data_IF_356879114546
#
_entry.id   IF_356879114546
#
_cell.length_a   1.000
_cell.length_b   1.000
_cell.length_c   1.000
_cell.angle_alpha   90.00
_cell.angle_beta   90.00
_cell.angle_gamma   90.00
#
_symmetry.space_group_name_H-M   'P 1'
#
loop_
_entity.id
_entity.type
_entity.pdbx_description
1 polymer ?
#
# COMPACT_ATOMS: atom_id res chain seq x y z
N UNK A 1 6.90 5.97 -4.90
CA UNK A 1 6.41 7.57 -4.95
C UNK A 1 5.08 7.05 -5.58
N UNK A 2 3.90 6.82 -4.63
CA UNK A 2 2.94 7.15 -5.86
C UNK A 2 2.11 7.80 -6.23
N UNK A 3 2.34 9.19 -5.36
CA UNK A 3 1.62 10.53 -5.36
C UNK A 3 2.10 11.55 -5.05
N UNK A 4 2.72 12.59 -5.30
CA UNK A 4 3.18 14.16 -4.81
C UNK A 4 2.60 15.12 -5.28
N UNK A 5 2.34 16.47 -4.08
CA UNK A 5 1.49 17.30 -4.71
C UNK A 5 2.52 18.44 -3.98
N UNK A 6 2.81 19.09 -5.06
CA UNK A 6 3.42 20.70 -5.15
C UNK A 6 3.16 21.87 -6.36
N UNK A 7 4.06 22.37 -5.68
CA UNK A 7 3.86 23.78 -6.59
C UNK A 7 5.31 23.07 -7.43
N UNK A 8 4.90 23.78 -9.05
CA UNK A 8 6.02 23.92 -10.35
C UNK A 8 7.27 24.37 -10.18
N UNK A 9 8.16 24.43 -10.66
CA UNK A 9 8.95 25.71 -10.82
C UNK A 9 8.81 26.66 -11.40
N UNK A 10 9.94 27.65 -11.64
CA UNK A 10 9.61 28.88 -13.07
C UNK A 10 9.59 28.51 -14.14
N UNK A 11 9.79 27.13 -14.94
CA UNK A 11 9.72 26.31 -15.67
C UNK A 11 8.17 25.45 -16.05
N UNK A 12 7.34 25.49 -15.52
CA UNK A 12 6.78 24.57 -14.91
C UNK A 12 6.85 23.15 -14.82
N UNK A 13 7.65 22.85 -14.47
CA UNK A 13 8.49 21.35 -14.19
C UNK A 13 8.12 20.83 -12.71
N UNK A 14 7.94 19.90 -12.08
CA UNK A 14 7.77 19.29 -11.16
C UNK A 14 9.11 19.69 -10.23
N UNK A 15 8.86 20.51 -8.98
CA UNK A 15 10.00 20.82 -8.10
C UNK A 15 9.92 20.28 -6.83
N UNK A 16 10.95 18.79 -6.04
CA UNK A 16 10.77 18.33 -4.84
C UNK A 16 10.90 19.27 -3.82
N UNK A 17 11.55 20.35 -3.99
CA UNK A 17 11.54 21.23 -2.79
C UNK A 17 10.48 21.84 -2.58
N UNK A 18 9.64 21.76 -3.18
CA UNK A 18 7.98 22.53 -3.52
C UNK A 18 7.01 21.55 -2.99
N UNK A 19 7.36 20.22 -2.88
CA UNK A 19 6.31 19.24 -2.79
C UNK A 19 5.99 19.36 -1.12
N UNK A 20 4.47 19.85 -0.85
CA UNK A 20 4.02 19.98 0.62
C UNK A 20 3.49 18.57 0.93
N UNK A 21 2.59 17.73 0.03
CA UNK A 21 1.86 16.31 0.47
C UNK A 21 2.86 15.43 -0.68
N UNK A 22 3.34 14.37 0.09
CA UNK A 22 3.69 13.00 -0.48
C UNK A 22 2.66 12.01 0.04
N UNK A 23 2.10 11.00 -0.84
CA UNK A 23 1.23 9.75 -0.39
C UNK A 23 1.71 8.23 -0.97
N UNK A 24 2.50 7.64 -0.25
CA UNK A 24 2.76 6.65 -0.85
C UNK A 24 2.24 5.27 -0.49
N UNK A 25 1.80 4.46 -1.41
CA UNK A 25 0.58 3.27 -1.10
C UNK A 25 1.78 2.07 -0.85
N UNK A 26 1.48 0.91 -0.48
CA UNK A 26 2.06 0.16 0.03
C UNK A 26 1.33 -1.31 0.01
N UNK A 27 1.74 -2.09 -0.65
CA UNK A 27 0.82 -3.65 -0.64
C UNK A 27 2.06 -4.47 -0.15
N UNK A 28 1.04 -5.41 0.62
CA UNK A 28 1.61 -6.18 1.31
C UNK A 28 0.27 -7.51 1.43
N UNK A 29 0.25 -8.09 -0.13
CA UNK A 29 -1.10 -9.15 -0.58
C UNK A 29 -0.61 -10.35 -0.02
N UNK A 30 0.31 -11.29 -0.95
CA UNK A 30 0.87 -12.25 -0.85
C UNK A 30 2.20 -12.21 -0.08
N UNK A 31 2.86 -10.77 0.24
CA UNK A 31 4.21 -10.67 0.55
C UNK A 31 4.27 -10.07 1.82
N UNK A 32 3.62 -11.22 2.56
CA UNK A 32 4.25 -11.48 4.05
C UNK A 32 5.82 -12.05 4.29
N UNK A 33 5.68 -12.41 3.16
CA UNK A 33 7.51 -12.94 2.85
C UNK A 33 8.29 -12.12 2.73
N UNK A 34 7.60 -10.82 1.81
CA UNK A 34 8.29 -9.49 1.72
C UNK A 34 8.44 -8.49 2.44
N UNK A 35 7.69 -8.11 3.68
CA UNK A 35 7.21 -7.54 4.47
C UNK A 35 8.39 -6.77 5.06
N UNK A 36 9.32 -7.41 5.19
CA UNK A 36 10.84 -6.20 5.73
C UNK A 36 11.56 -5.56 4.40
N UNK A 37 11.34 -6.17 3.27
CA UNK A 37 11.49 -5.28 2.02
C UNK A 37 10.38 -4.10 1.84
N UNK A 38 9.36 -4.26 2.07
CA UNK A 38 8.17 -3.31 2.20
C UNK A 38 8.21 -2.53 2.99
N UNK A 39 8.92 -2.58 3.95
CA UNK A 39 9.10 -1.56 5.34
C UNK A 39 10.15 -0.75 5.14
N UNK A 40 10.91 -1.69 4.62
CA UNK A 40 12.60 -0.85 4.31
C UNK A 40 11.80 0.27 3.32
N UNK A 41 11.72 0.15 2.08
CA UNK A 41 11.27 0.95 1.06
C UNK A 41 10.11 2.06 1.67
N UNK A 42 9.62 2.10 2.47
CA UNK A 42 8.43 2.95 3.19
C UNK A 42 9.41 3.79 3.92
N UNK A 43 10.68 3.05 4.83
CA UNK A 43 11.35 3.85 5.42
C UNK A 43 12.46 4.93 4.43
N UNK A 44 12.88 3.98 3.50
CA UNK A 44 13.78 4.72 2.76
C UNK A 44 13.23 5.96 1.85
N UNK A 45 12.03 6.22 1.21
CA UNK A 45 11.71 6.81 1.09
C UNK A 45 10.96 8.50 1.69
N UNK A 46 10.73 7.99 3.31
CA UNK A 46 10.71 8.71 4.63
C UNK A 46 11.90 9.52 5.00
N UNK A 47 13.16 8.86 4.54
CA UNK A 47 14.53 9.35 4.99
C UNK A 47 14.44 10.34 3.61
N UNK A 48 14.80 9.97 2.52
CA UNK A 48 14.78 10.97 1.23
C UNK A 48 14.25 12.40 1.02
N UNK A 49 12.93 12.32 1.53
CA UNK A 49 11.84 13.24 1.30
C UNK A 49 12.06 13.90 2.61
N UNK A 50 12.51 13.89 3.57
CA UNK A 50 12.68 14.56 4.76
C UNK A 50 13.78 15.17 4.49
N UNK A 51 15.05 14.69 3.73
CA UNK A 51 16.19 15.50 3.78
C UNK A 51 15.94 16.19 2.59
N UNK A 52 15.21 16.03 1.84
CA UNK A 52 14.82 17.40 0.68
C UNK A 52 13.80 18.43 1.05
N UNK A 53 12.96 17.99 2.39
CA UNK A 53 12.66 19.09 2.49
C UNK A 53 11.40 18.43 3.79
N UNK A 54 11.62 19.05 5.22
CA UNK A 54 11.26 18.31 6.72
C UNK A 54 9.40 18.92 6.49
N UNK A 55 9.06 20.00 5.70
CA UNK A 55 8.00 20.19 5.83
C UNK A 55 6.70 19.55 4.98
N UNK A 56 7.30 18.57 4.24
CA UNK A 56 6.65 17.51 3.47
C UNK A 56 5.30 17.07 4.41
N UNK A 57 4.17 16.77 3.92
CA UNK A 57 3.19 15.74 4.76
C UNK A 57 3.32 14.58 4.39
N UNK A 58 4.10 13.53 4.93
CA UNK A 58 4.39 12.18 4.81
C UNK A 58 3.06 11.04 5.00
N UNK A 59 2.45 10.65 4.02
CA UNK A 59 1.09 9.55 4.35
C UNK A 59 1.98 8.22 3.92
N UNK A 60 1.41 7.51 4.53
CA UNK A 60 1.79 5.84 3.91
C UNK A 60 0.13 5.27 4.09
N UNK A 61 0.26 4.54 3.22
CA UNK A 61 -0.90 3.88 3.29
C UNK A 61 -0.75 1.96 3.23
N UNK A 62 -0.86 1.28 3.66
CA UNK A 62 -0.53 -0.14 3.65
C UNK A 62 -1.91 -1.02 3.47
N UNK A 63 -1.73 -1.82 2.54
CA UNK A 63 -2.93 -2.42 2.10
C UNK A 63 -2.25 -3.76 2.98
N UNK A 64 -3.21 -4.62 3.57
CA UNK A 64 -2.34 -5.54 3.90
C UNK A 64 -3.58 -6.63 3.52
N UNK A 65 -2.84 -7.88 2.56
CA UNK A 65 -4.08 -8.99 1.99
C UNK A 65 -4.20 -10.04 3.82
N UNK A 66 -5.60 -10.07 3.11
CA UNK A 66 -6.03 -11.10 4.40
C UNK A 66 -6.59 -12.57 3.55
N UNK A 67 -6.26 -12.84 2.58
CA UNK A 67 -6.63 -14.05 2.01
C UNK A 67 -5.95 -15.37 2.52
N UNK A 68 -6.80 -16.38 3.08
CA UNK A 68 -5.67 -17.50 3.64
C UNK A 68 -4.99 -18.47 2.34
N UNK A 69 -5.66 -18.30 1.46
CA UNK A 69 -4.65 -18.68 -0.07
C UNK A 69 -5.15 -17.87 -0.97
N UNK A 70 -3.72 -17.98 -2.05
CA UNK A 70 -4.19 -17.10 -3.46
C UNK A 70 -3.14 -17.92 -4.62
N UNK A 71 -3.90 -17.49 -5.05
CA UNK A 71 -3.63 -18.00 -6.54
C UNK A 71 -2.56 -17.41 -7.30
N UNK A 72 -1.15 -18.02 -7.28
CA UNK A 72 0.35 -17.05 -7.74
C UNK A 72 0.30 -16.82 -8.97
N UNK A 73 -0.16 -15.33 -9.84
CA UNK A 73 -0.22 -15.33 -10.97
C UNK A 73 0.87 -15.33 -11.32
N UNK A 74 1.86 -14.41 -10.73
CA UNK A 74 2.98 -13.60 -11.59
C UNK A 74 3.95 -14.82 -11.82
N UNK A 75 4.27 -16.02 -10.87
CA UNK A 75 5.68 -16.71 -11.06
C UNK A 75 4.98 -17.92 -10.90
N UNK A 76 4.02 -18.58 -10.20
CA UNK A 76 3.07 -19.25 -10.98
C UNK A 76 1.91 -19.83 -12.29
N UNK A 77 0.90 -19.28 -12.38
CA UNK A 77 -0.09 -19.79 -13.46
C UNK A 77 0.89 -18.79 -14.55
N UNK A 78 1.39 -18.03 -14.66
CA UNK A 78 1.96 -17.48 -16.25
C UNK A 78 2.88 -17.91 -16.34
N UNK A 79 3.25 -18.76 -15.78
CA UNK A 79 4.56 -19.56 -16.00
C UNK A 79 4.75 -20.94 -17.22
N UNK A 80 3.55 -21.65 -17.29
CA UNK A 80 2.73 -22.18 -17.63
C UNK A 80 2.51 -21.78 -19.11
N UNK A 81 2.34 -20.44 -19.19
CA UNK A 81 2.35 -19.71 -20.88
C UNK A 81 3.17 -18.73 -21.08
N UNK A 82 4.49 -19.24 -20.66
CA UNK A 82 5.69 -18.86 -21.12
C UNK A 82 5.99 -19.02 -22.85
N UNK A 83 5.61 -19.69 -23.07
CA UNK A 83 6.04 -19.89 -24.44
C UNK A 83 4.83 -19.06 -25.46
N UNK A 84 3.30 -19.09 -24.73
CA UNK A 84 2.39 -18.28 -25.45
C UNK A 84 1.43 -17.40 -24.55
N UNK A 85 2.03 -16.54 -24.57
CA UNK A 85 1.93 -15.30 -23.49
C UNK A 85 0.27 -14.99 -24.01
N UNK A 86 -0.13 -14.69 -25.16
CA UNK A 86 -1.48 -14.57 -25.63
C UNK A 86 -2.71 -15.52 -25.43
N UNK A 87 -2.51 -16.88 -25.46
CA UNK A 87 -3.32 -17.60 -24.14
C UNK A 87 -3.65 -17.66 -22.82
N UNK A 88 -2.47 -16.77 -22.37
CA UNK A 88 -2.87 -16.45 -21.13
C UNK A 88 -3.71 -15.15 -20.90
N UNK A 89 -3.34 -14.17 -21.68
CA UNK A 89 -3.97 -12.82 -21.96
C UNK A 89 -5.58 -13.34 -22.39
N UNK A 90 -5.87 -14.66 -23.32
CA UNK A 90 -7.14 -14.76 -23.75
C UNK A 90 -8.29 -15.84 -22.69
N UNK A 91 -7.51 -17.12 -22.10
CA UNK A 91 -7.95 -17.89 -21.50
C UNK A 91 -7.88 -17.75 -19.99
N UNK A 92 -7.20 -16.70 -18.99
CA UNK A 92 -6.68 -17.08 -17.51
C UNK A 92 -7.16 -15.62 -17.21
N UNK A 93 -6.42 -14.46 -18.00
CA UNK A 93 -6.98 -13.42 -17.57
C UNK A 93 -8.47 -12.56 -17.54
N UNK A 94 -9.55 -13.09 -18.39
CA UNK A 94 -10.89 -12.59 -17.94
C UNK A 94 -11.48 -13.39 -17.11
N UNK A 95 -11.01 -14.88 -16.39
CA UNK A 95 -11.53 -15.21 -15.42
C UNK A 95 -10.74 -14.79 -14.39
N UNK A 96 -10.11 -14.14 -14.00
CA UNK A 96 -9.29 -13.50 -12.65
C UNK A 96 -10.12 -12.71 -11.96
N UNK A 97 -10.33 -12.98 -10.89
CA UNK A 97 -11.51 -11.99 -9.92
C UNK A 97 -12.78 -11.81 -10.72
N UNK A 98 -13.03 -13.04 -11.18
CA UNK A 98 -14.55 -12.94 -11.45
C UNK A 98 -15.33 -13.69 -10.59
N UNK A 99 -14.90 -14.70 -9.41
CA UNK A 99 -15.20 -15.53 -8.94
C UNK A 99 -15.62 -17.26 -9.58
N UNK A 100 -14.69 -16.69 -10.88
CA UNK A 100 -14.43 -18.28 -11.39
C UNK A 100 -13.74 -19.49 -10.52
N UNK A 101 -14.32 -20.14 -9.50
CA UNK A 101 -13.56 -21.13 -8.99
C UNK A 101 -12.91 -22.33 -9.86
N UNK A 102 -13.24 -22.60 -11.23
CA UNK A 102 -12.37 -23.80 -11.40
C UNK A 102 -10.75 -23.50 -11.55
N UNK A 103 -10.50 -21.58 -11.43
CA UNK A 103 -8.83 -21.46 -11.43
C UNK A 103 -8.45 -22.39 -10.26
N UNK A 104 -9.10 -22.39 -8.97
CA UNK A 104 -8.19 -23.58 -8.11
C UNK A 104 -8.27 -24.86 -8.82
N UNK A 105 -8.63 -25.44 -9.46
CA UNK A 105 -8.52 -26.62 -10.15
C UNK A 105 -7.76 -26.70 -11.11
N UNK A 106 -7.80 -25.87 -12.18
CA UNK A 106 -7.16 -25.59 -13.08
C UNK A 106 -5.32 -25.85 -13.14
N UNK A 107 -5.06 -24.81 -12.34
CA UNK A 107 -4.29 -24.48 -11.32
C UNK A 107 -3.18 -24.43 -9.94
N UNK A 108 -3.77 -25.56 -9.62
CA UNK A 108 -4.06 -25.72 -8.22
C UNK A 108 -2.75 -26.22 -7.24
N UNK A 109 -1.43 -26.67 -8.91
CA UNK A 109 0.30 -26.33 -8.23
C UNK A 109 0.42 -24.91 -7.93
N UNK A 110 -0.09 -24.12 -8.48
CA UNK A 110 0.14 -22.15 -8.34
C UNK A 110 -0.52 -22.11 -6.96
N UNK A 111 -1.32 -22.64 -6.22
CA UNK A 111 -1.63 -22.21 -5.05
C UNK A 111 -1.11 -21.95 -4.03
N UNK A 112 -1.03 -20.93 -3.62
CA UNK A 112 0.00 -20.37 -2.21
C UNK A 112 -0.59 -20.04 -0.92
N UNK A 113 -0.52 -20.56 0.22
CA UNK A 113 -1.27 -20.46 1.17
C UNK A 113 0.17 -19.48 2.23
N UNK A 114 -1.17 -18.36 3.08
CA UNK A 114 -0.81 -17.11 3.65
C UNK A 114 -0.80 -17.75 5.29
N UNK A 115 -0.09 -17.90 6.29
CA UNK A 115 -0.69 -18.10 7.32
C UNK A 115 -1.55 -17.41 8.03
N UNK A 116 -2.27 -17.83 8.91
CA UNK A 116 -3.68 -16.95 9.74
C UNK A 116 -2.92 -15.73 10.13
N UNK A 117 -1.98 -15.89 10.87
CA UNK A 117 -1.34 -14.36 11.70
C UNK A 117 -0.46 -13.71 11.00
N UNK A 118 0.16 -14.23 9.75
CA UNK A 118 0.41 -13.43 9.06
C UNK A 118 0.33 -12.12 8.28
N UNK A 119 -0.88 -11.46 8.81
CA UNK A 119 -1.98 -10.33 8.35
C UNK A 119 -1.40 -9.43 10.11
N UNK A 120 -2.25 -9.93 10.59
CA UNK A 120 -1.43 -9.27 12.19
C UNK A 120 -0.17 -9.09 12.28
N UNK A 121 0.97 -9.75 12.28
CA UNK A 121 2.08 -9.59 12.04
C UNK A 121 2.68 -8.69 11.06
N UNK A 122 2.54 -8.41 9.91
CA UNK A 122 2.81 -7.71 9.05
C UNK A 122 1.66 -5.60 9.60
N UNK A 123 0.47 -5.91 10.23
CA UNK A 123 0.19 -4.53 10.48
C UNK A 123 1.04 -4.30 11.69
N UNK A 124 1.66 -5.27 12.93
CA UNK A 124 2.10 -4.65 13.85
C UNK A 124 3.77 -4.38 13.32
N UNK A 125 4.49 -4.95 12.42
CA UNK A 125 5.38 -4.91 12.30
C UNK A 125 5.58 -2.75 11.49
N UNK A 126 4.68 -2.86 11.28
CA UNK A 126 4.68 -1.72 10.23
C UNK A 126 4.22 -0.35 10.83
N UNK A 127 3.61 -0.64 12.52
CA UNK A 127 2.97 0.40 13.39
C UNK A 127 4.42 0.92 13.63
N UNK A 128 5.50 0.23 13.43
CA UNK A 128 6.73 0.52 14.02
C UNK A 128 7.51 1.60 13.02
N UNK A 129 6.97 1.64 12.07
CA UNK A 129 7.33 2.98 11.34
C UNK A 129 7.03 4.51 12.21
N UNK A 130 8.23 5.30 11.65
CA UNK A 130 8.11 6.46 12.41
C UNK A 130 7.30 7.37 11.91
N UNK A 131 6.60 7.91 13.26
CA UNK A 131 5.63 8.74 13.21
C UNK A 131 6.24 9.90 14.02
N UNK A 132 5.22 11.37 13.45
CA UNK A 132 5.57 12.44 14.17
C UNK A 132 4.78 13.15 14.52
N UNK A 133 4.58 14.51 15.29
CA UNK A 133 3.18 15.07 15.55
C UNK A 133 3.38 16.18 14.67
N UNK A 134 2.25 16.77 14.68
CA UNK A 134 1.56 17.95 13.91
C UNK A 134 2.70 19.01 14.18
N UNK A 135 3.45 19.83 13.24
CA UNK A 135 4.37 20.88 13.66
C UNK A 135 5.37 20.30 14.22
N UNK A 136 5.97 19.30 14.62
CA UNK A 136 7.84 18.93 14.79
C UNK A 136 8.16 18.19 13.19
N UNK A 137 8.10 18.84 12.44
CA UNK A 137 8.75 18.87 11.22
C UNK A 137 10.52 18.24 11.34
N UNK A 138 11.07 18.76 12.14
CA UNK A 138 12.21 18.34 12.71
C UNK A 138 12.85 17.20 12.84
N UNK A 139 11.25 16.45 13.63
CA UNK A 139 11.52 14.64 13.43
C UNK A 139 11.30 14.12 12.13
N UNK A 140 11.80 13.08 11.93
CA UNK A 140 11.64 12.04 10.72
C UNK A 140 10.58 11.66 10.99
N UNK A 141 9.70 11.27 10.32
CA UNK A 141 8.27 10.53 10.44
C UNK A 141 7.56 11.10 9.77
N UNK A 142 6.53 9.78 9.27
CA UNK A 142 4.94 9.91 8.67
C UNK A 142 4.23 11.10 9.14
N UNK A 143 3.26 12.09 8.76
CA UNK A 143 2.40 12.43 9.93
C UNK A 143 1.48 11.47 9.78
N UNK A 144 0.85 10.65 9.03
CA UNK A 144 -0.17 9.13 9.41
C UNK A 144 0.01 8.37 8.61
N UNK A 145 -0.02 7.08 9.24
CA UNK A 145 -0.54 5.85 8.69
C UNK A 145 -1.48 5.20 8.50
N UNK A 146 -1.93 4.64 7.33
CA UNK A 146 -3.24 4.16 7.11
C UNK A 146 -3.20 2.60 6.83
N UNK A 147 -4.02 2.08 7.82
CA UNK A 147 -3.63 0.74 7.42
C UNK A 147 -4.99 -0.03 6.59
N UNK A 148 -5.26 -0.56 5.63
CA UNK A 148 -6.27 -0.81 4.78
C UNK A 148 -6.21 -2.87 4.90
N UNK A 149 -7.03 -3.51 5.63
CA UNK A 149 -7.33 -4.56 5.16
C UNK A 149 -8.04 -4.79 3.79
N UNK A 150 -7.26 -5.86 3.22
CA UNK A 150 -7.63 -5.84 1.88
C UNK A 150 -7.95 -7.76 1.18
N UNK A 151 -9.29 -8.01 1.38
CA UNK A 151 -9.35 -9.59 0.34
C UNK A 151 -8.72 -9.57 -1.04
N UNK A 152 -7.40 -10.36 -1.47
CA UNK A 152 -7.20 -10.55 -3.07
C UNK A 152 -6.57 -11.81 -2.68
N UNK A 153 -7.33 -12.85 -3.80
CA UNK A 153 -7.05 -14.07 -3.80
C UNK A 153 -6.61 -14.01 -5.42
N UNK A 154 -6.87 -13.28 -6.23
CA UNK A 154 -6.81 -13.80 -7.47
C UNK A 154 -7.51 -14.06 -8.17
N UNK A 155 -8.79 -14.83 -7.64
CA UNK A 155 -10.09 -15.50 -8.22
C UNK A 155 -11.30 -14.67 -7.91
N UNK A 156 -11.79 -14.71 -6.89
CA UNK A 156 -12.65 -13.63 -6.13
C UNK A 156 -12.65 -11.94 -6.48
N UNK A 157 -14.00 -11.29 -6.60
CA UNK A 157 -13.69 -10.20 -7.13
C UNK A 157 -12.81 -9.43 -5.36
N UNK A 158 -11.80 -8.84 -5.41
CA UNK A 158 -11.26 -8.25 -4.33
C UNK A 158 -11.64 -7.13 -3.67
N UNK A 159 -12.06 -7.06 -2.58
CA UNK A 159 -12.95 -5.86 -1.42
C UNK A 159 -11.95 -5.68 0.01
N UNK A 160 -12.51 -4.51 0.51
CA UNK A 160 -12.11 -4.12 1.38
C UNK A 160 -12.17 -4.82 2.67
N UNK A 161 -11.61 -5.75 3.64
CA UNK A 161 -12.25 -6.31 4.69
C UNK A 161 -12.60 -5.17 6.02
N UNK A 162 -13.88 -4.32 5.67
CA UNK A 162 -14.27 -3.59 6.28
C UNK A 162 -14.77 -4.25 8.26
N UNK A 163 -15.22 -5.30 7.88
CA UNK A 163 -15.12 -6.75 9.26
C UNK A 163 -13.76 -7.19 9.10
N UNK A 164 -12.86 -7.07 9.83
CA UNK A 164 -11.95 -7.41 10.00
C UNK A 164 -11.19 -7.48 11.61
N UNK A 165 -10.61 -8.82 12.20
CA UNK A 165 -9.97 -9.33 13.71
C UNK A 165 -8.66 -8.02 14.02
N UNK A 166 -8.45 -7.30 13.43
CA UNK A 166 -7.42 -6.10 13.55
C UNK A 166 -7.96 -4.56 14.46
N UNK A 167 -9.34 -4.94 14.40
CA UNK A 167 -9.86 -3.73 14.79
C UNK A 167 -8.83 -2.44 14.28
N UNK A 168 -9.50 -2.69 12.44
CA UNK A 168 -9.20 -1.46 12.07
C UNK A 168 -10.72 -0.68 11.29
N UNK A 169 -10.97 0.44 11.83
CA UNK A 169 -12.10 0.59 10.83
C UNK A 169 -11.68 1.90 10.08
N UNK A 170 -11.49 0.98 8.51
CA UNK A 170 -10.87 1.59 7.59
C UNK A 170 -11.73 3.13 6.94
N UNK A 171 -13.23 3.68 7.18
CA UNK A 171 -13.80 4.59 7.25
C UNK A 171 -13.19 5.40 8.04
N UNK A 172 -13.16 5.18 9.66
CA UNK A 172 -12.69 6.29 10.52
C UNK A 172 -11.34 6.49 10.59
N UNK A 173 -10.21 5.67 10.06
CA UNK A 173 -9.18 5.93 9.67
C UNK A 173 -8.69 7.18 8.69
N UNK A 174 -9.44 6.81 7.52
CA UNK A 174 -10.28 7.57 6.30
C UNK A 174 -10.31 8.78 6.94
N UNK A 175 -11.31 9.02 7.29
CA UNK A 175 -11.50 10.41 8.19
C UNK A 175 -11.15 10.93 9.34
N UNK A 176 -10.06 10.64 10.20
CA UNK A 176 -8.76 10.95 10.75
C UNK A 176 -8.06 11.33 10.09
N UNK A 177 -7.94 10.69 8.81
CA UNK A 177 -6.78 10.89 8.10
C UNK A 177 -6.64 12.54 7.35
N UNK A 178 -7.63 12.71 6.85
CA UNK A 178 -7.99 13.62 5.79
C UNK A 178 -8.21 14.99 7.05
N UNK A 179 -8.92 14.86 8.28
CA UNK A 179 -8.64 16.04 9.48
C UNK A 179 -7.26 16.11 9.65
N UNK A 180 -6.32 14.99 9.89
CA UNK A 180 -4.89 15.58 10.74
C UNK A 180 -4.05 15.89 8.76
N UNK A 181 -4.69 15.68 8.02
CA UNK A 181 -3.63 16.50 6.75
C UNK A 181 -3.95 17.49 6.67
N UNK A 182 -5.29 18.08 6.92
CA UNK A 182 -6.33 19.44 6.81
C UNK A 182 -5.32 20.30 7.96
N UNK A 183 -5.23 19.98 9.17
CA UNK A 183 -4.64 20.36 10.61
C UNK A 183 -3.05 20.46 9.68
N UNK A 184 -2.20 19.82 9.26
CA UNK A 184 -0.98 19.75 9.08
C UNK A 184 -0.89 20.95 8.25
N UNK A 185 -1.63 21.03 7.16
CA UNK A 185 -1.22 21.83 5.91
C UNK A 185 -1.30 23.14 6.16
N UNK A 186 -2.49 23.18 7.09
CA UNK A 186 -2.88 24.61 7.51
C UNK A 186 -1.54 25.27 8.84
N UNK A 187 -1.52 24.48 9.44
CA UNK A 187 -0.18 24.83 10.68
C UNK A 187 1.06 24.96 9.51
N UNK A 188 1.97 24.42 8.31
CA UNK A 188 2.92 24.46 7.67
C UNK A 188 2.91 25.46 7.10
N UNK A 189 1.79 26.03 5.66
CA UNK A 189 2.02 26.54 4.64
C UNK A 189 0.82 28.12 5.01
N UNK A 190 -0.12 28.05 5.78
CA UNK A 190 -0.98 29.11 6.48
C UNK A 190 -1.24 29.86 7.42
N UNK A 191 -1.03 29.00 8.25
CA UNK A 191 -0.35 29.73 10.17
C UNK A 191 0.76 30.15 9.89
N UNK A 192 1.22 31.34 9.73
CA UNK A 192 2.25 31.89 10.03
C UNK A 192 1.65 33.60 10.45
#
# INVERSE_FOLDING_TARGET
>A
MDLLIGEPNSDGNPDLQKVRICIENKSVITAHRNRDARFDDLYEVLQDLHRINPQIIMIATIMVGTAERVLNIPDGVKSHFKKNPEEFEKKVVPRLSSGDQELWDDFSEDVSFNRKNDPALTIKKFKDLPTRMIGHTHTVGYDNLIFIPVFIDNVNGPYIATVNNFGIHVDAEYQTLVERICIAYRTRWHLR
#
